data_IF_909495343376
#
_entry.id   IF_909495343376
#
_cell.length_a   1.000
_cell.length_b   1.000
_cell.length_c   1.000
_cell.angle_alpha   90.00
_cell.angle_beta   90.00
_cell.angle_gamma   90.00
#
_symmetry.space_group_name_H-M   'P 1'
#
loop_
_entity.id
_entity.type
_entity.pdbx_description
1 polymer ?
#
# COMPACT_ATOMS: atom_id res chain seq x y z
N UNK A 1 36.80 4.80 14.61
CA UNK A 1 36.44 4.60 12.96
C UNK A 1 35.13 5.11 13.20
N UNK A 2 34.55 6.20 12.16
CA UNK A 2 33.15 6.10 11.37
C UNK A 2 33.36 6.37 10.09
N UNK A 3 32.58 5.37 10.20
CA UNK A 3 32.26 5.45 8.19
C UNK A 3 30.85 6.13 7.93
N UNK A 4 31.40 6.80 7.05
CA UNK A 4 30.21 8.18 6.68
C UNK A 4 29.84 7.46 5.28
N UNK A 5 28.39 7.31 5.27
CA UNK A 5 28.10 6.33 3.53
C UNK A 5 27.35 7.49 3.21
N UNK A 6 27.87 8.15 1.78
CA UNK A 6 27.82 9.54 1.14
C UNK A 6 26.56 9.01 0.41
N UNK A 7 25.76 10.50 -0.02
CA UNK A 7 24.57 10.43 -0.92
C UNK A 7 24.94 10.35 -2.40
N UNK A 8 25.03 9.55 -3.14
CA UNK A 8 25.22 9.55 -4.72
C UNK A 8 23.67 10.62 -5.58
N UNK A 9 23.86 11.87 -6.02
CA UNK A 9 23.03 11.74 -7.12
C UNK A 9 23.41 12.71 -8.15
N UNK A 10 23.36 12.46 -9.35
CA UNK A 10 23.58 13.07 -10.42
C UNK A 10 23.75 12.07 -11.55
N UNK A 11 22.88 12.43 -13.05
CA UNK A 11 22.65 13.75 -13.90
C UNK A 11 22.05 13.48 -14.87
N UNK A 12 20.68 13.98 -15.39
CA UNK A 12 20.54 14.21 -16.87
C UNK A 12 21.01 13.79 -18.14
N UNK A 13 20.11 12.63 -19.07
CA UNK A 13 20.16 13.49 -20.59
C UNK A 13 18.58 13.82 -21.17
N UNK A 14 18.64 14.61 -22.26
CA UNK A 14 17.79 15.54 -22.42
C UNK A 14 17.59 14.94 -24.13
N UNK A 15 16.73 14.47 -24.08
CA UNK A 15 16.39 14.50 -25.98
C UNK A 15 14.92 15.39 -26.10
N UNK A 16 14.78 15.98 -27.05
CA UNK A 16 13.38 16.45 -26.95
C UNK A 16 12.69 15.74 -29.04
N UNK A 17 11.47 15.57 -28.61
CA UNK A 17 10.40 15.71 -29.31
C UNK A 17 10.40 14.70 -30.82
N UNK A 18 9.49 13.91 -31.16
CA UNK A 18 8.26 14.11 -32.25
C UNK A 18 7.37 13.32 -32.09
N UNK A 19 6.23 13.99 -32.10
CA UNK A 19 5.00 13.30 -31.48
C UNK A 19 4.06 12.68 -32.84
N UNK A 20 2.94 11.58 -32.50
CA UNK A 20 2.33 11.09 -33.43
C UNK A 20 0.92 10.61 -32.31
N UNK A 21 -0.51 10.80 -32.43
CA UNK A 21 -1.61 10.95 -31.69
C UNK A 21 -2.07 9.52 -31.44
N UNK A 22 -2.55 9.52 -30.18
CA UNK A 22 -3.95 8.49 -30.17
C UNK A 22 -4.12 8.63 -28.61
N UNK A 23 -5.82 9.58 -28.56
CA UNK A 23 -5.83 9.39 -28.03
C UNK A 23 -7.09 8.43 -27.30
N UNK A 24 -6.88 7.79 -26.01
CA UNK A 24 -7.15 7.15 -25.03
C UNK A 24 -7.77 8.20 -23.58
N UNK A 25 -9.04 8.40 -23.57
CA UNK A 25 -8.94 9.87 -22.35
C UNK A 25 -9.31 8.38 -21.08
N UNK A 26 -8.05 8.40 -20.36
CA UNK A 26 -8.13 8.10 -19.51
C UNK A 26 -8.21 9.36 -18.68
N UNK A 27 -9.24 9.84 -17.29
CA UNK A 27 -9.47 10.43 -16.62
C UNK A 27 -8.38 10.69 -15.77
N UNK A 28 -7.17 11.09 -15.56
CA UNK A 28 -6.36 11.50 -14.54
C UNK A 28 -7.01 12.45 -13.43
N UNK A 29 -7.80 11.81 -12.34
CA UNK A 29 -7.72 12.63 -11.38
C UNK A 29 -6.16 13.20 -11.28
N UNK A 30 -6.00 14.40 -11.31
CA UNK A 30 -5.12 14.97 -11.41
C UNK A 30 -5.08 15.08 -9.21
N UNK A 31 -4.31 14.38 -8.64
CA UNK A 31 -4.23 15.28 -7.29
C UNK A 31 -3.91 16.44 -7.43
N UNK A 32 -5.43 17.11 -7.37
CA UNK A 32 -5.35 18.41 -7.08
C UNK A 32 -4.61 18.43 -5.80
N UNK A 33 -4.02 19.52 -5.82
CA UNK A 33 -3.39 20.26 -4.26
C UNK A 33 -4.11 20.96 -3.54
N UNK A 34 -5.23 20.86 -2.54
CA UNK A 34 -5.69 21.82 -2.27
C UNK A 34 -4.97 22.60 -1.41
N UNK A 35 -5.49 24.58 -1.33
CA UNK A 35 -5.18 25.65 -1.37
C UNK A 35 -6.04 26.08 0.34
N UNK A 36 -5.83 26.52 0.67
CA UNK A 36 -6.47 27.74 1.43
C UNK A 36 -8.28 28.36 1.50
N UNK A 37 -7.84 28.38 -0.01
CA UNK A 37 -9.10 28.73 -0.37
C UNK A 37 -10.78 27.88 -1.00
N UNK A 38 -9.88 26.54 -1.20
CA UNK A 38 -10.79 25.70 -1.33
C UNK A 38 -11.65 25.34 -0.05
N UNK A 39 -12.90 24.69 -0.17
CA UNK A 39 -13.96 24.79 0.43
C UNK A 39 -13.67 23.01 1.45
N UNK A 40 -13.01 22.74 0.49
CA UNK A 40 -12.41 21.43 1.46
C UNK A 40 -10.99 21.28 2.39
N UNK A 41 -10.47 22.36 1.98
CA UNK A 41 -9.21 22.45 2.86
C UNK A 41 -9.59 22.49 4.37
N UNK A 42 -8.54 21.88 4.89
CA UNK A 42 -8.44 21.46 6.20
C UNK A 42 -8.19 22.85 7.24
N UNK A 43 -9.18 23.46 8.01
CA UNK A 43 -9.56 24.11 8.53
C UNK A 43 -8.70 24.18 9.85
N UNK A 44 -8.28 22.84 9.93
CA UNK A 44 -7.47 22.55 11.47
C UNK A 44 -5.74 23.18 11.61
N UNK A 45 -5.28 23.45 10.13
CA UNK A 45 -4.12 23.96 9.68
C UNK A 45 -3.15 24.76 10.44
N UNK A 46 -2.15 24.81 11.09
CA UNK A 46 -1.65 26.35 11.48
C UNK A 46 -1.11 26.92 9.79
N UNK A 47 -1.14 28.41 9.89
CA UNK A 47 -0.64 29.25 8.03
C UNK A 47 0.45 29.17 8.54
N UNK A 48 1.14 28.55 6.87
CA UNK A 48 2.22 28.70 6.90
C UNK A 48 2.78 27.20 6.69
N UNK A 49 1.69 26.22 6.89
CA UNK A 49 2.09 24.60 7.06
C UNK A 49 2.46 24.04 5.48
N UNK A 50 4.16 24.21 5.43
CA UNK A 50 4.27 23.75 4.26
C UNK A 50 4.62 21.62 3.68
N UNK A 51 4.59 21.69 4.96
CA UNK A 51 4.13 20.09 4.88
C UNK A 51 3.34 19.42 5.87
N UNK A 52 1.99 18.72 5.83
CA UNK A 52 1.14 18.43 6.60
C UNK A 52 0.95 16.88 7.02
N UNK A 53 1.61 16.47 8.25
CA UNK A 53 1.59 14.93 8.48
C UNK A 53 0.17 15.05 9.56
N UNK A 54 -0.53 14.34 9.20
CA UNK A 54 -1.24 13.84 10.92
C UNK A 54 -0.70 12.44 11.54
N UNK A 55 0.64 13.13 12.57
CA UNK A 55 1.30 12.21 13.36
C UNK A 55 0.02 10.85 14.22
N UNK A 56 -0.16 9.82 13.62
CA UNK A 56 -1.01 8.94 14.16
C UNK A 56 -0.29 7.49 14.49
N UNK A 57 1.11 8.12 15.41
CA UNK A 57 2.38 7.29 15.92
C UNK A 57 1.45 6.16 17.06
N UNK A 58 0.56 6.74 17.66
CA UNK A 58 -0.05 5.37 18.48
C UNK A 58 -0.81 4.35 17.76
N UNK A 59 -0.99 4.74 16.33
CA UNK A 59 -1.51 3.52 15.23
C UNK A 59 -0.46 3.01 14.43
N UNK A 60 0.86 3.42 14.76
CA UNK A 60 2.00 2.80 13.43
C UNK A 60 2.83 1.56 14.67
N UNK A 61 2.70 0.64 13.40
CA UNK A 61 3.25 -1.07 14.25
C UNK A 61 4.70 -0.86 14.09
N UNK A 62 5.39 -2.16 14.46
CA UNK A 62 6.69 -3.19 14.65
C UNK A 62 6.41 -3.07 12.98
N UNK A 63 7.79 -2.34 12.58
CA UNK A 63 8.55 -2.79 10.87
C UNK A 63 8.47 -4.39 10.57
N UNK A 64 7.76 -4.93 9.56
CA UNK A 64 7.62 -6.43 9.47
C UNK A 64 8.63 -6.76 8.69
N UNK A 65 9.17 -7.69 8.27
CA UNK A 65 10.29 -8.10 7.43
C UNK A 65 9.43 -9.38 6.31
N UNK A 66 9.11 -9.01 5.35
CA UNK A 66 8.77 -9.84 4.50
C UNK A 66 9.79 -10.68 3.46
N UNK A 67 10.57 -10.91 4.23
CA UNK A 67 11.72 -11.65 3.44
C UNK A 67 12.24 -11.41 1.85
N UNK A 68 12.34 -12.42 1.30
CA UNK A 68 12.79 -12.74 -0.34
C UNK A 68 11.30 -12.61 -0.61
N UNK A 69 10.05 -12.10 -0.47
CA UNK A 69 8.61 -12.55 -1.14
C UNK A 69 8.38 -11.38 -1.57
N UNK A 70 7.31 -11.66 -2.60
CA UNK A 70 6.85 -10.59 -3.34
C UNK A 70 5.60 -9.77 -2.92
N UNK A 71 5.15 -9.92 -1.23
CA UNK A 71 4.14 -10.56 -0.44
C UNK A 71 3.80 -9.04 0.02
N UNK A 72 4.73 -8.05 -0.41
CA UNK A 72 4.68 -6.38 -0.14
C UNK A 72 2.88 -5.97 0.62
N UNK A 73 2.33 -6.30 -0.70
CA UNK A 73 1.23 -5.42 -1.24
C UNK A 73 0.14 -6.46 -0.01
N UNK A 74 0.27 -7.38 0.45
CA UNK A 74 -0.73 -7.92 1.44
C UNK A 74 -0.35 -7.05 2.93
N UNK A 75 0.72 -6.85 3.21
CA UNK A 75 1.53 -5.92 4.40
C UNK A 75 1.06 -4.57 4.19
N UNK A 76 1.02 -4.06 3.35
CA UNK A 76 0.82 -2.75 2.80
C UNK A 76 -0.87 -2.58 3.01
N UNK A 77 -1.46 -3.52 2.64
CA UNK A 77 -2.91 -3.04 2.37
C UNK A 77 -3.78 -3.56 3.74
N UNK A 78 -3.07 -4.64 4.63
CA UNK A 78 -4.18 -5.13 5.76
C UNK A 78 -3.76 -3.50 6.67
N UNK A 79 -2.38 -3.63 6.86
CA UNK A 79 -2.02 -2.41 7.67
C UNK A 79 -2.67 -1.23 7.18
N UNK A 80 -2.69 -0.83 5.85
CA UNK A 80 -3.64 0.84 5.88
C UNK A 80 -4.92 0.75 5.62
N UNK A 81 -5.61 -0.60 5.80
CA UNK A 81 -6.89 -0.68 6.22
C UNK A 81 -7.39 -0.25 7.44
N UNK A 82 -6.38 -1.59 8.26
CA UNK A 82 -6.36 -1.62 10.09
C UNK A 82 -6.44 -0.06 10.75
N UNK A 83 -5.36 0.88 9.82
CA UNK A 83 -5.32 2.33 10.45
C UNK A 83 -6.26 2.57 10.10
N UNK A 84 -6.68 2.91 9.44
CA UNK A 84 -8.04 3.61 8.40
C UNK A 84 -8.98 3.58 9.05
N UNK A 85 -9.58 2.04 9.27
CA UNK A 85 -10.45 1.99 10.16
C UNK A 85 -10.44 2.41 11.81
N UNK A 86 -9.23 2.06 12.09
CA UNK A 86 -8.83 3.41 13.97
C UNK A 86 -9.44 4.51 13.49
N UNK A 87 -8.85 5.20 12.53
CA UNK A 87 -8.41 6.88 12.44
C UNK A 87 -9.95 6.83 12.14
N UNK A 88 -11.32 6.56 11.28
CA UNK A 88 -12.18 7.02 11.59
C UNK A 88 -13.25 6.39 12.94
N UNK A 89 -12.40 6.07 13.31
CA UNK A 89 -13.87 5.38 14.53
C UNK A 89 -14.47 4.25 14.32
N UNK A 90 -14.52 3.88 13.24
CA UNK A 90 -14.82 2.46 12.82
C UNK A 90 -14.46 1.13 13.79
N UNK A 91 -13.50 1.18 14.24
CA UNK A 91 -13.55 -0.11 15.25
C UNK A 91 -12.80 0.55 16.51
N UNK A 92 -13.33 0.28 17.62
CA UNK A 92 -12.65 0.64 19.09
C UNK A 92 -10.98 1.02 19.37
N UNK A 93 -10.11 0.27 18.85
CA UNK A 93 -8.79 -0.30 18.56
C UNK A 93 -8.13 -0.94 17.64
N UNK A 94 -6.66 0.09 17.27
CA UNK A 94 -6.28 -1.21 15.67
C UNK A 94 -6.44 -2.67 15.86
N UNK A 95 -7.35 -3.02 14.79
CA UNK A 95 -7.30 -4.71 14.46
C UNK A 95 -6.17 -5.36 13.56
N UNK A 96 -5.90 -6.45 13.87
CA UNK A 96 -4.64 -7.00 13.19
C UNK A 96 -5.69 -8.09 12.26
N UNK A 97 -5.28 -7.35 10.86
CA UNK A 97 -5.95 -7.88 9.94
C UNK A 97 -5.19 -9.16 8.93
N UNK A 98 -5.48 -10.31 8.72
CA UNK A 98 -4.87 -11.10 8.30
C UNK A 98 -4.29 -10.77 7.05
N UNK A 99 -2.59 -11.33 6.97
CA UNK A 99 -2.16 -11.67 5.87
C UNK A 99 -2.16 -12.01 4.56
N UNK A 100 -2.41 -13.46 5.46
CA UNK A 100 -2.44 -14.99 4.98
C UNK A 100 -3.99 -14.99 4.18
N UNK A 101 -5.27 -14.54 4.52
CA UNK A 101 -6.40 -14.47 4.68
C UNK A 101 -6.10 -13.70 2.88
N UNK A 102 -5.76 -12.44 2.75
CA UNK A 102 -5.15 -11.58 1.05
C UNK A 102 -4.62 -12.51 0.38
N UNK A 103 -3.38 -13.10 0.53
CA UNK A 103 -2.41 -14.19 -0.36
C UNK A 103 -3.47 -15.09 -0.64
N UNK A 104 -4.25 -15.90 0.44
CA UNK A 104 -5.01 -17.07 -0.24
C UNK A 104 -6.05 -16.61 -1.07
N UNK A 105 -6.71 -15.87 -1.13
CA UNK A 105 -8.23 -14.77 -1.65
C UNK A 105 -7.88 -14.49 -3.08
N UNK A 106 -6.21 -14.28 -2.94
CA UNK A 106 -5.95 -13.69 -4.01
C UNK A 106 -4.92 -14.42 -5.35
N UNK A 107 -4.40 -15.76 -4.50
CA UNK A 107 -3.14 -16.92 -4.90
C UNK A 107 -3.35 -17.65 -6.40
N UNK A 108 -4.82 -17.31 -7.28
CA UNK A 108 -4.51 -17.45 -8.17
C UNK A 108 -4.31 -16.12 -9.28
N UNK A 109 -4.59 -15.22 -8.94
CA UNK A 109 -3.86 -13.45 -9.09
C UNK A 109 -2.71 -12.76 -8.77
N UNK A 110 -1.95 -13.70 -7.80
CA UNK A 110 -0.49 -13.58 -7.65
C UNK A 110 0.85 -14.24 -8.77
N UNK A 111 2.00 -14.20 -8.94
CA UNK A 111 2.68 -14.44 -9.80
C UNK A 111 3.17 -15.85 -8.94
N UNK A 112 4.12 -16.78 -9.55
CA UNK A 112 4.79 -16.91 -8.42
C UNK A 112 5.59 -16.73 -7.36
N UNK A 113 5.95 -15.62 -6.89
CA UNK A 113 6.99 -15.25 -5.54
C UNK A 113 6.01 -14.71 -5.53
N UNK A 114 4.59 -14.48 -5.45
CA UNK A 114 3.53 -13.91 -4.54
C UNK A 114 3.43 -12.71 -4.91
N UNK A 115 3.99 -11.76 -5.89
CA UNK A 115 3.64 -10.72 -6.67
C UNK A 115 2.19 -10.58 -7.15
N UNK A 116 1.21 -9.48 -6.52
CA UNK A 116 0.14 -8.64 -7.55
C UNK A 116 0.34 -8.25 -8.92
N UNK A 117 -0.19 -8.67 -9.75
CA UNK A 117 0.14 -8.12 -10.70
C UNK A 117 -1.17 -6.05 -11.11
N UNK A 118 -2.13 -7.00 -10.77
CA UNK A 118 -3.56 -5.56 -10.57
C UNK A 118 -4.19 -5.37 -9.30
N UNK A 119 -3.89 -4.15 -8.98
CA UNK A 119 -4.42 -3.91 -7.65
C UNK A 119 -6.09 -3.69 -7.70
N UNK A 120 -6.74 -3.98 -9.07
CA UNK A 120 -7.96 -3.88 -9.43
C UNK A 120 -8.75 -5.49 -8.69
N UNK A 121 -7.59 -6.47 -8.86
CA UNK A 121 -8.01 -7.13 -8.03
C UNK A 121 -8.40 -7.55 -6.83
N UNK A 122 -7.68 -6.77 -5.93
CA UNK A 122 -7.36 -6.89 -4.36
C UNK A 122 -8.34 -6.07 -3.95
N UNK A 123 -8.97 -4.43 -4.39
CA UNK A 123 -9.78 -3.64 -4.62
C UNK A 123 -11.08 -4.82 -4.18
N UNK A 124 -11.64 -5.56 -5.51
CA UNK A 124 -12.24 -6.19 -5.81
C UNK A 124 -12.89 -7.32 -4.37
N UNK A 125 -11.41 -7.77 -4.02
CA UNK A 125 -11.62 -8.83 -3.63
C UNK A 125 -11.98 -8.01 -2.01
N UNK A 126 -11.58 -6.95 -1.33
CA UNK A 126 -12.31 -6.14 -0.12
C UNK A 126 -13.27 -5.99 -0.17
N UNK A 127 -13.71 -5.69 -1.46
CA UNK A 127 -15.52 -5.08 -1.37
C UNK A 127 -16.06 -6.25 -1.74
N UNK A 128 -15.74 -7.39 -1.90
CA UNK A 128 -16.49 -8.50 -2.05
C UNK A 128 -16.56 -9.74 -1.22
N UNK A 129 -15.43 -9.83 -0.19
CA UNK A 129 -15.21 -10.55 1.08
C UNK A 129 -14.62 -10.14 2.06
N UNK A 130 -14.28 -8.81 2.01
CA UNK A 130 -13.58 -8.72 3.08
C UNK A 130 -12.21 -8.44 3.43
N UNK A 131 -12.01 -8.62 4.91
CA UNK A 131 -10.48 -9.17 5.61
C UNK A 131 -11.15 -9.51 6.92
N UNK A 132 -10.37 -10.67 7.00
CA UNK A 132 -10.75 -11.12 8.55
C UNK A 132 -9.71 -11.02 9.41
N UNK A 133 -9.55 -10.80 11.05
CA UNK A 133 -8.79 -10.40 11.73
C UNK A 133 -7.33 -12.16 11.54
N UNK A 134 -6.36 -12.27 12.14
CA UNK A 134 -5.09 -12.60 12.08
C UNK A 134 -5.57 -13.68 13.01
N UNK A 135 -6.20 -13.82 13.91
CA UNK A 135 -6.54 -15.01 15.00
C UNK A 135 -7.02 -15.90 14.56
N UNK A 136 -8.14 -15.37 13.77
CA UNK A 136 -9.54 -16.24 12.93
C UNK A 136 -9.23 -16.74 11.84
N UNK A 137 -7.88 -16.86 11.41
CA UNK A 137 -7.43 -17.33 10.40
C UNK A 137 -6.90 -18.42 10.07
N UNK A 138 -8.09 -19.50 9.04
CA UNK A 138 -6.77 -21.01 9.60
C UNK A 138 -6.49 -21.20 7.83
N UNK A 139 -6.18 -19.91 7.07
CA UNK A 139 -5.80 -20.64 6.09
C UNK A 139 -4.52 -21.05 5.83
N UNK A 140 -3.98 -22.08 4.66
CA UNK A 140 -2.53 -22.21 4.77
C UNK A 140 -1.69 -21.66 4.10
N UNK A 141 -0.58 -21.39 4.01
CA UNK A 141 0.47 -20.90 3.30
C UNK A 141 0.70 -20.97 1.91
N UNK A 142 0.04 -20.82 0.78
CA UNK A 142 0.43 -21.78 -0.67
C UNK A 142 1.65 -21.83 -1.06
N UNK A 143 2.48 -20.43 -0.83
CA UNK A 143 3.56 -20.39 -1.41
C UNK A 143 4.40 -21.41 -0.39
N UNK A 144 4.51 -22.03 0.97
CA UNK A 144 4.96 -23.18 1.63
C UNK A 144 4.99 -24.31 1.06
N UNK A 145 3.58 -25.08 0.62
CA UNK A 145 3.32 -25.68 -0.33
C UNK A 145 3.61 -26.07 -1.80
N UNK A 146 4.03 -24.75 -2.28
CA UNK A 146 4.42 -24.92 -3.77
C UNK A 146 6.25 -25.47 -3.31
N UNK A 147 6.53 -25.15 -2.55
CA UNK A 147 8.16 -25.30 -2.22
C UNK A 147 7.97 -26.35 -1.70
N UNK A 148 7.37 -27.09 -1.01
CA UNK A 148 7.83 -28.42 -0.89
C UNK A 148 7.30 -29.67 -1.93
N UNK A 149 7.09 -29.20 -2.94
CA UNK A 149 6.43 -29.86 -4.24
C UNK A 149 7.74 -29.91 -4.76
N UNK A 150 8.66 -29.52 -4.71
CA UNK A 150 9.83 -29.02 -5.90
C UNK A 150 10.77 -30.08 -4.93
N UNK A 151 10.77 -30.20 -3.55
CA UNK A 151 11.80 -31.75 -3.38
C UNK A 151 11.02 -32.93 -3.36
#
# INVERSE_FOLDING_TARGET
MEDQYSHGGRSKTREKKSASTSKSQATKKDNVRLTETDPDYPKDIPKGSKHQEKFWCDELREVMNQGVRRVCWTVASTRSLSARLCIEKKVRSLKYLSLLHLLVGLFDKTGKNGELKDLGHLKKFLEENGAILEKDCKCTDPLIEMNKKKD
#
